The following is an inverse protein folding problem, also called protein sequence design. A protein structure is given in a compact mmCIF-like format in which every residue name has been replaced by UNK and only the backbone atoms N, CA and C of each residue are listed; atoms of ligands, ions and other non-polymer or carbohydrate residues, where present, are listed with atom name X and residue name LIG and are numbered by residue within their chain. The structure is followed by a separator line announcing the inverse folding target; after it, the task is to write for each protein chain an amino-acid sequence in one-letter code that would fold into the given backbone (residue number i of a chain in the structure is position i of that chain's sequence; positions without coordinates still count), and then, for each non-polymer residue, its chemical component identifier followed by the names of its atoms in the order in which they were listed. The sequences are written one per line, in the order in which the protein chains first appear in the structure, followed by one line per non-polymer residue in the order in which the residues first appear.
data_IF_023129863081
#
_entry.id   IF_023129863081
#
_cell.length_a   1.000
_cell.length_b   1.000
_cell.length_c   1.000
_cell.angle_alpha   90.00
_cell.angle_beta   90.00
_cell.angle_gamma   90.00
#
_symmetry.space_group_name_H-M   'P 1'
#
loop_
_entity.id
_entity.type
_entity.pdbx_description
1 polymer ?
#
# COMPACT_ATOMS: atom_id res chain seq x y z
N UNK A 1 -12.81 41.04 -15.34
CA UNK A 1 -14.19 41.45 -15.62
C UNK A 1 -14.65 40.31 -15.78
N UNK A 2 -15.23 39.25 -14.83
CA UNK A 2 -15.83 38.05 -15.00
C UNK A 2 -16.24 37.32 -16.07
N UNK A 3 -16.14 36.27 -16.71
CA UNK A 3 -16.49 35.28 -17.46
C UNK A 3 -16.23 33.68 -17.47
N UNK A 4 -15.92 33.65 -15.94
CA UNK A 4 -15.99 32.25 -15.89
C UNK A 4 -16.37 31.49 -14.41
N UNK A 5 -17.92 32.09 -14.28
CA UNK A 5 -18.95 31.47 -13.32
C UNK A 5 -20.35 30.48 -13.84
N UNK A 6 -19.96 29.41 -14.85
CA UNK A 6 -20.51 28.49 -15.31
C UNK A 6 -21.30 27.86 -14.21
N UNK A 7 -22.33 28.50 -13.18
CA UNK A 7 -23.11 28.02 -12.65
C UNK A 7 -23.80 26.82 -13.36
N UNK A 8 -23.35 25.47 -13.08
CA UNK A 8 -24.34 24.50 -14.11
C UNK A 8 -25.57 24.20 -12.89
N UNK A 9 -26.81 25.25 -13.46
CA UNK A 9 -28.28 25.01 -12.61
C UNK A 9 -28.58 23.38 -13.01
N UNK A 10 -28.60 22.95 -12.01
CA UNK A 10 -29.17 21.18 -11.65
C UNK A 10 -30.59 21.20 -12.64
N UNK A 11 -30.87 22.18 -12.82
CA UNK A 11 -32.08 22.05 -13.83
C UNK A 11 -31.92 21.21 -14.96
N UNK A 12 -31.21 21.25 -16.05
CA UNK A 12 -30.41 21.21 -17.38
C UNK A 12 -29.44 19.56 -16.84
N UNK A 13 -29.12 19.39 -15.82
CA UNK A 13 -28.40 17.86 -15.76
C UNK A 13 -29.15 17.01 -16.15
N UNK A 14 -29.52 16.34 -17.55
CA UNK A 14 -30.53 15.31 -17.97
C UNK A 14 -29.83 13.99 -17.27
N UNK A 15 -28.52 13.71 -17.20
CA UNK A 15 -28.10 12.45 -16.22
C UNK A 15 -28.61 12.31 -14.61
N UNK A 16 -29.17 13.59 -14.38
CA UNK A 16 -29.23 13.37 -12.76
C UNK A 16 -31.07 13.15 -12.79
N UNK A 17 -31.57 13.71 -13.43
CA UNK A 17 -32.85 12.92 -13.75
C UNK A 17 -33.18 11.31 -14.32
N UNK A 18 -32.50 10.96 -15.10
CA UNK A 18 -32.45 9.85 -15.47
C UNK A 18 -32.08 8.63 -14.29
N UNK A 19 -31.80 8.91 -13.14
CA UNK A 19 -31.40 8.14 -11.86
C UNK A 19 -32.01 7.10 -11.68
N UNK A 20 -31.57 6.44 -11.67
CA UNK A 20 -32.37 4.75 -10.54
C UNK A 20 -33.58 5.27 -9.50
N UNK A 21 -32.74 6.05 -8.97
CA UNK A 21 -33.65 6.62 -7.73
C UNK A 21 -34.26 7.66 -7.80
N UNK A 22 -34.45 9.05 -8.89
CA UNK A 22 -34.74 10.05 -9.02
C UNK A 22 -36.04 10.02 -8.67
N UNK A 23 -37.05 9.39 -9.73
CA UNK A 23 -38.57 9.18 -9.02
C UNK A 23 -38.77 8.92 -7.80
N UNK A 24 -38.39 8.09 -7.37
CA UNK A 24 -38.94 7.54 -5.51
C UNK A 24 -38.19 8.67 -4.96
N UNK A 25 -36.90 9.55 -5.21
CA UNK A 25 -37.21 10.27 -4.03
C UNK A 25 -37.54 12.03 -4.27
N UNK A 26 -37.26 11.93 -5.38
CA UNK A 26 -37.62 13.71 -6.00
C UNK A 26 -39.16 13.54 -6.34
N UNK A 27 -40.13 13.04 -6.90
CA UNK A 27 -40.93 12.96 -7.37
C UNK A 27 -42.50 12.48 -6.04
N UNK A 28 -41.83 10.90 -6.01
CA UNK A 28 -42.74 10.26 -4.99
C UNK A 28 -42.58 10.18 -3.69
N UNK A 29 -41.77 10.78 -3.51
CA UNK A 29 -41.31 10.61 -1.49
C UNK A 29 -41.22 9.60 -0.99
N UNK A 30 -41.54 8.36 -1.79
CA UNK A 30 -41.44 6.95 -1.03
C UNK A 30 -40.10 6.93 -0.10
N UNK A 31 -38.98 7.20 -0.72
CA UNK A 31 -37.35 7.16 -0.07
C UNK A 31 -36.86 8.37 -0.01
N UNK A 32 -36.03 8.51 1.28
CA UNK A 32 -34.80 9.39 1.78
C UNK A 32 -33.55 9.42 1.29
N UNK A 33 -33.81 10.56 0.76
CA UNK A 33 -32.60 10.68 -0.06
C UNK A 33 -31.06 9.90 1.04
N UNK A 34 -30.96 10.00 2.13
CA UNK A 34 -29.89 9.14 2.76
C UNK A 34 -29.86 7.53 2.50
N UNK A 35 -31.33 7.18 2.41
CA UNK A 35 -31.63 5.48 1.92
C UNK A 35 -31.20 5.49 1.28
N UNK A 36 -31.51 6.28 -0.33
CA UNK A 36 -30.94 6.04 -1.66
C UNK A 36 -29.46 6.17 -1.79
N UNK A 37 -28.83 7.15 -1.14
CA UNK A 37 -27.32 7.28 -0.71
C UNK A 37 -26.85 5.95 0.09
N UNK A 38 -27.54 5.52 0.72
CA UNK A 38 -26.74 4.09 1.43
C UNK A 38 -26.64 2.84 0.52
N UNK A 39 -28.11 2.92 -0.34
CA UNK A 39 -28.38 1.64 -1.18
C UNK A 39 -27.27 2.06 -1.89
N UNK A 40 -27.14 2.87 -2.89
CA UNK A 40 -25.82 3.40 -3.91
C UNK A 40 -24.77 3.13 -3.69
N UNK A 41 -24.13 3.65 -2.20
CA UNK A 41 -22.59 3.21 -1.61
C UNK A 41 -22.71 2.04 -1.08
N UNK A 42 -23.05 1.13 -0.89
CA UNK A 42 -23.78 -0.28 -0.72
C UNK A 42 -23.51 -1.25 -1.87
N UNK A 43 -24.24 -0.95 -2.92
CA UNK A 43 -24.24 -1.45 -3.94
C UNK A 43 -22.67 -1.40 -4.62
N UNK A 44 -22.18 -0.08 -5.19
CA UNK A 44 -21.03 0.20 -5.88
C UNK A 44 -19.79 -0.30 -4.71
N UNK A 45 -19.53 -0.29 -2.89
CA UNK A 45 -18.98 -1.04 -2.53
C UNK A 45 -18.83 -2.36 -3.02
N UNK A 46 -20.23 -3.32 -2.95
CA UNK A 46 -19.89 -4.74 -3.35
C UNK A 46 -20.02 -5.23 -4.78
N UNK A 47 -19.89 -4.17 -5.89
CA UNK A 47 -19.29 -4.36 -6.92
C UNK A 47 -18.06 -4.45 -7.08
N UNK A 48 -17.26 -2.96 -6.64
CA UNK A 48 -15.89 -3.16 -6.82
C UNK A 48 -15.44 -4.35 -5.85
N UNK A 49 -15.78 -4.37 -4.76
CA UNK A 49 -15.16 -5.77 -4.39
C UNK A 49 -14.70 -7.11 -4.97
N UNK A 50 -16.03 -7.43 -5.58
CA UNK A 50 -16.39 -8.35 -6.60
C UNK A 50 -15.55 -8.39 -7.32
N UNK A 51 -15.34 -7.09 -8.55
CA UNK A 51 -14.36 -6.47 -9.23
C UNK A 51 -13.27 -6.48 -8.96
N UNK A 52 -12.85 -6.15 -7.72
CA UNK A 52 -11.11 -6.37 -7.31
C UNK A 52 -10.73 -7.96 -7.15
N UNK A 53 -11.87 -8.57 -6.79
CA UNK A 53 -11.28 -10.62 -6.35
C UNK A 53 -11.58 -10.96 -7.55
N UNK A 54 -12.81 -10.63 -8.43
CA UNK A 54 -12.51 -11.38 -9.79
C UNK A 54 -11.72 -11.13 -10.60
N UNK A 55 -11.10 -10.24 -10.92
CA UNK A 55 -9.69 -9.54 -11.56
C UNK A 55 -8.56 -10.49 -10.98
N UNK A 56 -8.48 -10.55 -9.23
CA UNK A 56 -7.40 -11.01 -9.15
C UNK A 56 -7.10 -12.52 -8.96
N UNK A 57 -8.22 -13.05 -9.24
CA UNK A 57 -8.79 -14.46 -9.55
C UNK A 57 -8.32 -15.03 -11.21
N UNK A 58 -8.91 -14.01 -12.07
CA UNK A 58 -8.78 -14.46 -13.56
C UNK A 58 -7.17 -13.88 -13.58
N UNK A 59 -6.16 -12.70 -12.94
CA UNK A 59 -5.03 -12.69 -13.22
C UNK A 59 -4.28 -13.94 -12.88
N UNK A 60 -4.63 -14.49 -11.56
CA UNK A 60 -4.22 -15.96 -10.80
C UNK A 60 -3.94 -17.04 -11.41
N UNK A 61 -4.95 -17.01 -12.68
CA UNK A 61 -5.04 -18.03 -13.59
C UNK A 61 -4.73 -17.80 -14.86
N UNK A 62 -4.56 -16.51 -15.36
CA UNK A 62 -3.82 -16.31 -16.65
C UNK A 62 -2.37 -16.49 -16.44
N UNK A 63 -2.11 -16.74 -14.95
CA UNK A 63 -0.21 -16.68 -15.19
C UNK A 63 -0.45 -18.02 -14.71
N UNK A 64 -1.27 -18.93 -14.67
CA UNK A 64 -0.74 -20.36 -14.62
C UNK A 64 -0.56 -21.12 -16.19
N UNK A 65 0.26 -22.03 -16.43
CA UNK A 65 0.93 -22.15 -17.85
C UNK A 65 2.00 -21.62 -18.88
N UNK A 66 2.29 -21.57 -20.22
CA UNK A 66 3.29 -20.93 -21.13
C UNK A 66 3.65 -20.32 -20.64
N UNK A 67 2.73 -18.83 -20.22
CA UNK A 67 2.87 -17.64 -19.45
C UNK A 67 3.70 -17.46 -18.27
N UNK A 68 4.05 -18.05 -17.83
CA UNK A 68 4.74 -18.35 -16.69
C UNK A 68 6.05 -18.57 -16.84
N UNK A 69 6.30 -19.58 -18.04
CA UNK A 69 7.69 -19.84 -18.40
C UNK A 69 8.31 -18.87 -19.40
N UNK A 70 7.58 -17.99 -20.17
CA UNK A 70 7.68 -16.69 -20.62
C UNK A 70 7.99 -15.69 -19.82
N UNK A 71 7.23 -15.34 -19.08
CA UNK A 71 7.31 -15.00 -18.04
C UNK A 71 8.83 -14.66 -17.02
N UNK A 72 8.98 -16.17 -16.58
CA UNK A 72 10.28 -16.50 -15.76
C UNK A 72 11.58 -15.97 -16.69
N UNK A 73 11.73 -16.39 -18.02
CA UNK A 73 12.25 -15.98 -19.13
C UNK A 73 13.02 -14.56 -19.06
N UNK A 74 11.54 -14.06 -19.19
CA UNK A 74 11.85 -12.68 -19.61
C UNK A 74 12.22 -11.83 -18.49
N UNK A 75 11.82 -12.21 -16.77
CA UNK A 75 11.88 -11.78 -15.33
C UNK A 75 13.46 -12.29 -15.04
N UNK A 76 14.25 -12.83 -15.87
CA UNK A 76 15.66 -13.24 -15.39
C UNK A 76 16.54 -12.68 -16.03
N UNK A 77 16.32 -11.82 -16.94
CA UNK A 77 17.40 -11.21 -17.90
C UNK A 77 18.06 -10.10 -17.50
N UNK A 78 16.63 -8.64 -16.98
CA UNK A 78 17.22 -7.19 -16.25
C UNK A 78 16.31 -6.62 -15.21
N UNK A 79 16.99 -6.16 -14.05
CA UNK A 79 15.88 -5.80 -13.30
C UNK A 79 15.51 -4.78 -13.57
N UNK A 80 16.09 -4.08 -14.34
CA UNK A 80 15.25 -2.80 -15.14
C UNK A 80 14.13 -2.79 -15.80
N UNK A 81 14.37 -3.70 -16.80
CA UNK A 81 13.26 -4.79 -17.60
C UNK A 81 11.71 -4.99 -16.56
N UNK A 82 12.19 -5.60 -14.80
CA UNK A 82 11.24 -5.80 -14.45
C UNK A 82 10.40 -4.08 -13.83
N UNK A 83 11.07 -3.53 -13.78
CA UNK A 83 10.89 -1.89 -13.22
C UNK A 83 9.75 -1.58 -14.75
N UNK A 84 10.03 -1.57 -15.85
CA UNK A 84 9.23 -1.29 -16.96
C UNK A 84 7.74 -2.16 -17.25
N UNK A 85 8.11 -3.36 -16.77
CA UNK A 85 7.15 -4.71 -16.95
C UNK A 85 6.10 -3.85 -15.40
N UNK A 86 6.38 -3.98 -14.51
CA UNK A 86 5.38 -3.08 -13.38
C UNK A 86 4.97 -1.83 -13.69
N UNK A 87 5.35 -0.94 -14.26
CA UNK A 87 4.84 0.06 -14.69
C UNK A 87 4.01 0.29 -15.62
N UNK A 88 3.93 -0.97 -17.11
CA UNK A 88 3.39 -1.41 -17.98
C UNK A 88 2.26 -1.46 -17.50
N UNK A 89 2.18 -2.97 -17.04
CA UNK A 89 0.79 -4.05 -16.39
C UNK A 89 0.37 -2.73 -15.55
N UNK A 90 0.65 -2.29 -14.62
CA UNK A 90 -0.36 -0.64 -13.66
C UNK A 90 -0.80 -0.06 -14.52
N UNK A 91 -0.49 0.62 -15.55
CA UNK A 91 -0.51 1.82 -16.50
C UNK A 91 -1.87 1.01 -17.04
N UNK A 92 -1.54 0.16 -17.90
CA UNK A 92 -2.75 -0.80 -18.31
C UNK A 92 -4.14 -1.13 -17.01
N UNK A 93 -3.67 -1.74 -16.21
CA UNK A 93 -4.80 -2.28 -15.16
C UNK A 93 -5.27 -1.14 -14.31
N UNK A 94 -4.32 0.48 -13.91
CA UNK A 94 -4.89 1.28 -13.46
C UNK A 94 -4.66 0.66 -11.95
N UNK A 95 -3.97 0.17 -11.45
CA UNK A 95 -4.39 -0.43 -9.86
C UNK A 95 -2.62 -1.31 -9.68
N UNK A 96 -1.65 -0.89 -8.97
CA UNK A 96 -0.45 -1.38 -8.34
C UNK A 96 -1.17 -2.65 -7.44
N UNK A 97 -1.95 -2.15 -6.55
CA UNK A 97 -2.56 -3.32 -5.78
C UNK A 97 -2.84 -4.80 -6.27
N UNK A 98 -3.46 -4.67 -7.62
CA UNK A 98 -3.61 -6.05 -8.07
C UNK A 98 -2.57 -6.71 -8.59
N UNK A 99 -1.17 -5.80 -8.90
CA UNK A 99 0.27 -6.19 -9.38
C UNK A 99 0.90 -7.15 -8.28
N UNK A 100 0.85 -6.06 -6.97
CA UNK A 100 1.41 -6.63 -5.89
C UNK A 100 0.49 -7.99 -5.15
N UNK A 101 -0.48 -8.19 -5.02
CA UNK A 101 -1.50 -9.24 -4.75
C UNK A 101 -1.58 -10.36 -5.79
N UNK A 102 -0.80 -9.62 -6.98
CA UNK A 102 -0.92 -11.52 -7.52
C UNK A 102 0.95 -12.26 -7.25
N UNK A 103 1.53 -10.99 -7.41
CA UNK A 103 3.09 -11.36 -6.54
C UNK A 103 3.10 -12.09 -5.58
N UNK A 104 2.30 -11.51 -4.58
CA UNK A 104 2.61 -12.41 -3.63
C UNK A 104 2.11 -13.82 -3.07
N UNK A 105 1.40 -14.87 -3.80
CA UNK A 105 1.12 -16.04 -4.13
C UNK A 105 2.21 -16.62 -4.96
N UNK A 106 2.43 -16.47 -5.86
CA UNK A 106 3.59 -16.33 -6.93
C UNK A 106 5.04 -16.72 -6.15
N UNK A 107 4.95 -15.70 -5.16
CA UNK A 107 6.35 -15.71 -4.56
C UNK A 107 6.23 -16.78 -3.37
N UNK A 108 5.21 -17.18 -3.00
CA UNK A 108 4.72 -18.27 -1.88
C UNK A 108 4.92 -19.64 -2.79
N UNK A 109 4.47 -19.71 -3.94
CA UNK A 109 4.89 -20.78 -4.81
C UNK A 109 5.90 -21.11 -5.70
N UNK A 110 7.13 -20.23 -5.26
CA UNK A 110 8.54 -20.36 -5.43
C UNK A 110 8.72 -19.75 -7.16
N UNK A 111 7.23 -19.31 -7.48
CA UNK A 111 7.51 -18.89 -8.88
C UNK A 111 8.15 -17.55 -9.50
N UNK A 112 8.21 -16.76 -9.02
CA UNK A 112 9.08 -15.82 -8.82
C UNK A 112 9.80 -15.46 -7.08
N UNK A 113 11.27 -15.01 -7.22
CA UNK A 113 11.80 -14.75 -6.59
C UNK A 113 11.74 -13.40 -5.46
N UNK A 114 12.07 -12.61 -4.52
CA UNK A 114 11.94 -11.58 -3.71
C UNK A 114 12.85 -10.83 -5.11
N UNK A 115 14.08 -11.10 -5.34
CA UNK A 115 14.74 -10.03 -6.34
C UNK A 115 13.83 -10.04 -7.46
N UNK A 116 12.91 -10.68 -8.24
CA UNK A 116 12.52 -10.43 -9.15
C UNK A 116 10.90 -9.28 -8.89
N UNK A 117 10.42 -9.73 -7.55
CA UNK A 117 9.39 -9.15 -7.14
C UNK A 117 9.89 -7.63 -7.19
N UNK A 118 10.59 -7.10 -5.75
CA UNK A 118 10.92 -5.73 -5.58
C UNK A 118 11.31 -4.79 -6.74
N UNK A 119 11.54 -5.32 -8.11
CA UNK A 119 11.56 -4.49 -9.34
C UNK A 119 10.41 -4.34 -9.54
N UNK A 120 10.11 -5.10 -9.74
CA UNK A 120 8.19 -4.96 -10.38
C UNK A 120 7.11 -3.98 -9.49
N UNK A 121 7.14 -4.21 -8.56
CA UNK A 121 6.92 -3.47 -7.18
C UNK A 121 7.17 -2.00 -7.85
N UNK A 122 8.43 -1.87 -7.89
CA UNK A 122 8.83 -0.23 -8.08
C UNK A 122 8.21 0.06 -9.01
N UNK A 123 8.41 -0.68 -9.97
CA UNK A 123 7.32 -0.07 -11.53
C UNK A 123 6.23 -0.09 -11.10
N UNK A 124 5.47 -0.75 -10.71
CA UNK A 124 3.97 -0.92 -9.94
C UNK A 124 3.77 0.78 -9.55
N UNK A 125 4.19 1.20 -8.56
CA UNK A 125 4.45 2.32 -7.73
C UNK A 125 4.66 3.40 -8.56
N UNK A 126 5.54 3.48 -10.11
CA UNK A 126 5.73 4.17 -11.36
C UNK A 126 4.61 4.35 -11.62
N UNK A 127 3.96 3.16 -12.32
CA UNK A 127 2.53 2.90 -13.45
C UNK A 127 1.55 3.64 -12.40
N UNK A 128 1.67 4.01 -10.92
CA UNK A 128 0.28 4.55 -10.45
C UNK A 128 0.20 6.07 -10.63
N UNK A 129 1.03 6.54 -10.49
CA UNK A 129 1.68 7.94 -11.14
C UNK A 129 0.98 8.52 -12.07
N UNK A 130 1.40 7.36 -13.79
CA UNK A 130 0.73 8.01 -14.31
C UNK A 130 -0.60 8.08 -14.77
N UNK A 131 -1.55 7.00 -13.94
CA UNK A 131 -2.93 7.14 -13.67
C UNK A 131 -3.15 8.67 -12.86
N UNK A 132 -2.20 8.61 -12.33
CA UNK A 132 -2.61 10.68 -11.41
C UNK A 132 -2.37 11.83 -12.09
N UNK A 133 -1.46 11.51 -13.34
CA UNK A 133 -1.17 12.32 -14.15
C UNK A 133 -2.44 12.46 -14.96
N UNK A 134 -3.15 10.89 -15.66
CA UNK A 134 -4.13 11.26 -16.77
C UNK A 134 -5.43 11.91 -15.87
N UNK A 135 -5.40 11.70 -14.56
CA UNK A 135 -6.60 12.26 -13.75
C UNK A 135 -6.59 13.77 -13.62
N UNK A 136 -5.00 14.35 -13.50
CA UNK A 136 -5.26 15.77 -13.47
C UNK A 136 -5.51 16.57 -14.51
N UNK A 137 -4.70 15.56 -15.79
CA UNK A 137 -4.99 16.09 -17.31
C UNK A 137 -6.60 16.49 -17.13
N UNK A 138 -7.70 15.42 -16.99
CA UNK A 138 -8.83 15.06 -16.86
C UNK A 138 -9.42 16.72 -16.35
N UNK A 139 -8.89 17.08 -15.41
CA UNK A 139 -9.65 17.90 -13.93
C UNK A 139 -9.11 19.54 -14.59
N UNK A 140 -8.34 19.71 -15.31
CA UNK A 140 -7.86 20.63 -15.94
C UNK A 140 -6.80 21.97 -14.92
N UNK A 141 -7.15 21.61 -13.32
CA UNK A 141 -6.63 22.30 -11.95
C UNK A 141 -5.40 22.08 -12.14
N UNK A 142 -4.77 23.39 -12.10
CA UNK A 142 -3.53 23.81 -11.99
C UNK A 142 -2.77 22.77 -10.52
N UNK A 143 -3.91 22.73 -9.57
CA UNK A 143 -3.36 21.94 -8.08
C UNK A 143 -2.96 20.33 -8.45
N UNK A 144 -3.87 20.43 -9.06
CA UNK A 144 -4.02 18.49 -9.11
C UNK A 144 -2.74 18.05 -10.70
N UNK A 145 -2.47 19.14 -11.08
CA UNK A 145 -1.34 18.82 -12.26
C UNK A 145 -0.17 19.18 -11.22
N UNK A 146 0.23 19.95 -10.62
CA UNK A 146 1.19 20.50 -9.84
C UNK A 146 1.36 18.96 -8.89
N UNK A 147 0.19 18.79 -8.16
CA UNK A 147 0.40 17.20 -7.60
C UNK A 147 0.70 16.39 -8.30
N UNK A 148 0.19 15.79 -9.26
CA UNK A 148 0.46 14.59 -9.64
C UNK A 148 2.01 14.20 -10.30
N UNK A 149 2.31 16.11 -11.16
CA UNK A 149 4.15 15.93 -11.16
C UNK A 149 5.07 15.73 -10.34
N UNK A 150 4.18 16.31 -9.29
CA UNK A 150 5.19 15.73 -7.41
C UNK A 150 5.28 14.41 -8.00
N UNK A 151 4.21 14.30 -7.43
CA UNK A 151 4.04 12.61 -7.12
C UNK A 151 4.72 11.37 -8.50
N UNK A 152 4.54 11.89 -9.55
CA UNK A 152 5.43 11.65 -10.52
C UNK A 152 7.23 11.62 -10.15
N UNK A 153 7.43 12.98 -10.29
CA UNK A 153 8.97 13.20 -10.29
C UNK A 153 9.60 12.58 -8.87
N UNK A 154 8.54 12.14 -8.04
CA UNK A 154 9.46 11.69 -6.87
C UNK A 154 9.40 10.30 -6.74
N UNK A 155 8.52 9.48 -7.89
CA UNK A 155 8.70 8.41 -7.79
C UNK A 155 9.63 7.95 -8.70
N UNK A 156 9.90 8.61 -9.74
CA UNK A 156 10.81 8.45 -10.66
C UNK A 156 12.06 9.00 -10.32
N UNK A 157 12.58 10.03 -9.72
CA UNK A 157 13.92 10.23 -8.61
C UNK A 157 14.14 9.35 -7.95
N UNK A 158 13.13 8.75 -7.57
CA UNK A 158 13.35 8.02 -6.22
C UNK A 158 13.61 6.53 -7.08
N UNK A 159 13.25 6.22 -8.03
CA UNK A 159 13.55 5.35 -8.85
C UNK A 159 15.25 5.09 -8.67
N UNK A 160 15.89 6.27 -9.80
CA UNK A 160 16.93 6.07 -10.43
C UNK A 160 18.15 6.85 -9.56
N UNK A 161 17.66 7.39 -8.29
CA UNK A 161 18.75 7.72 -7.02
C UNK A 161 19.39 6.37 -6.37
N UNK A 162 18.08 5.46 -6.19
CA UNK A 162 18.03 4.34 -4.86
C UNK A 162 18.13 3.00 -5.92
N UNK A 163 17.85 2.74 -6.74
CA UNK A 163 17.60 1.12 -7.83
C UNK A 163 19.00 0.76 -8.18
N UNK A 164 19.60 2.29 -9.17
CA UNK A 164 21.02 1.72 -9.46
C UNK A 164 21.36 1.21 -8.25
N UNK A 165 22.29 1.89 -7.17
CA UNK A 165 22.81 1.56 -6.48
C UNK A 165 22.76 0.35 -5.57
N UNK A 166 23.56 -0.38 -5.65
CA UNK A 166 23.50 -1.58 -5.04
C UNK A 166 23.43 -1.31 -3.76
N UNK A 167 24.14 -0.75 -2.91
CA UNK A 167 24.35 -0.40 -1.42
C UNK A 167 22.95 0.08 -0.73
N UNK A 168 21.92 0.72 -1.46
CA UNK A 168 20.77 0.62 -1.37
C UNK A 168 20.17 -0.21 -1.39
N UNK A 169 19.79 -1.30 -2.67
CA UNK A 169 19.06 -2.16 -2.41
C UNK A 169 19.10 -3.16 -1.84
N UNK A 170 20.21 -3.75 -1.68
CA UNK A 170 20.50 -4.70 -0.43
C UNK A 170 20.04 -5.06 1.17
N UNK A 171 19.97 -3.84 1.48
CA UNK A 171 19.56 -3.85 2.93
C UNK A 171 17.69 -3.68 2.97
N UNK A 172 17.18 -3.56 1.77
CA UNK A 172 15.74 -3.02 1.62
C UNK A 172 15.52 -5.09 1.62
N UNK A 173 15.89 -5.81 0.76
CA UNK A 173 15.70 -6.84 0.21
C UNK A 173 15.96 -7.84 2.08
N UNK A 174 17.47 -7.27 2.73
CA UNK A 174 17.32 -8.27 4.03
C UNK A 174 16.59 -8.02 4.83
N UNK A 175 15.80 -6.45 5.08
CA UNK A 175 14.71 -6.73 5.91
C UNK A 175 13.56 -6.69 5.63
N UNK A 176 13.21 -7.18 4.09
CA UNK A 176 11.90 -7.60 3.83
C UNK A 176 12.09 -9.47 4.59
N UNK A 177 13.12 -9.85 3.97
CA UNK A 177 13.59 -11.15 4.39
C UNK A 177 13.51 -11.79 5.76
N UNK A 178 13.74 -10.63 6.61
CA UNK A 178 13.76 -11.03 8.41
C UNK A 178 12.48 -10.37 8.64
N UNK A 179 12.14 -9.58 8.15
CA UNK A 179 10.10 -9.33 8.73
C UNK A 179 9.65 -10.44 8.57
N UNK A 180 9.67 -11.69 7.21
CA UNK A 180 8.95 -12.33 6.94
C UNK A 180 9.13 -13.43 7.50
N UNK A 181 10.41 -13.81 8.10
CA UNK A 181 11.20 -15.03 8.95
C UNK A 181 10.11 -14.99 10.34
N UNK A 182 10.61 -13.20 10.55
CA UNK A 182 9.79 -13.05 12.15
C UNK A 182 8.11 -13.27 12.01
N UNK A 183 7.34 -12.78 11.03
CA UNK A 183 5.73 -13.16 10.75
C UNK A 183 5.71 -14.33 10.75
N UNK A 184 6.30 -15.21 10.17
CA UNK A 184 6.03 -16.27 9.74
C UNK A 184 6.31 -17.48 11.14
N UNK A 185 6.60 -16.98 11.73
CA UNK A 185 7.10 -17.86 13.02
C UNK A 185 5.84 -17.19 14.47
N UNK A 186 5.82 -16.04 14.27
CA UNK A 186 4.44 -15.13 15.03
C UNK A 186 3.91 -14.17 14.14
N UNK A 187 2.46 -14.09 13.55
CA UNK A 187 1.86 -13.52 12.91
C UNK A 187 1.54 -11.91 13.59
N UNK A 188 1.26 -12.10 14.86
CA UNK A 188 1.79 -10.75 15.89
C UNK A 188 3.07 -9.48 15.42
N UNK A 189 3.98 -10.24 14.99
CA UNK A 189 5.04 -9.48 14.47
C UNK A 189 4.56 -8.52 13.32
N UNK A 190 3.72 -8.53 12.07
CA UNK A 190 3.61 -8.15 11.23
C UNK A 190 2.26 -7.26 11.58
N UNK A 191 1.31 -7.28 12.81
CA UNK A 191 0.68 -6.39 13.16
C UNK A 191 1.51 -5.34 14.05
N UNK A 192 2.64 -5.85 14.96
CA UNK A 192 2.65 -5.17 15.72
C UNK A 192 3.76 -4.15 14.21
N UNK A 193 4.32 -4.46 13.69
CA UNK A 193 5.31 -3.89 12.15
C UNK A 193 4.40 -2.50 11.84
N UNK A 194 2.80 -3.51 11.78
CA UNK A 194 1.89 -2.50 10.76
C UNK A 194 1.60 -0.87 11.45
N UNK A 195 1.09 -1.66 12.62
CA UNK A 195 1.02 -0.63 13.62
C UNK A 195 2.10 0.72 14.17
N UNK A 196 3.26 -0.26 14.65
CA UNK A 196 4.25 1.08 14.54
C UNK A 196 4.91 2.02 13.58
N UNK A 197 4.71 1.26 12.08
CA UNK A 197 5.05 2.07 11.05
C UNK A 197 4.05 2.98 10.33
N UNK A 198 2.42 2.53 10.48
CA UNK A 198 1.70 3.35 9.86
C UNK A 198 0.95 3.93 10.80
N UNK A 199 0.99 3.81 12.11
CA UNK A 199 0.65 4.74 13.14
C UNK A 199 1.23 5.22 14.26
N UNK A 200 2.09 4.70 14.70
CA UNK A 200 2.88 5.48 15.73
C UNK A 200 4.16 6.25 15.39
N UNK A 201 4.44 5.82 13.76
CA UNK A 201 5.77 6.34 13.50
C UNK A 201 5.24 7.84 13.06
N UNK A 202 4.08 7.98 12.24
CA UNK A 202 3.31 9.17 11.77
C UNK A 202 3.13 9.91 12.76
N UNK A 203 2.17 9.51 13.74
CA UNK A 203 1.62 9.99 14.69
C UNK A 203 2.78 11.06 15.46
N UNK A 204 3.76 9.93 15.95
CA UNK A 204 4.91 10.62 16.29
C UNK A 204 5.63 11.79 15.95
N UNK A 205 5.92 11.95 14.55
CA UNK A 205 6.39 12.50 13.59
C UNK A 205 5.57 14.52 14.01
N UNK A 206 3.97 13.74 13.96
CA UNK A 206 2.96 14.73 13.29
C UNK A 206 3.03 15.36 14.89
N UNK A 207 3.07 14.52 15.68
CA UNK A 207 2.92 14.99 17.14
C UNK A 207 4.19 16.03 17.43
N UNK A 208 5.31 15.79 17.24
CA UNK A 208 6.63 16.36 17.57
C UNK A 208 6.43 17.47 16.84
N UNK A 209 6.31 17.60 15.27
CA UNK A 209 5.85 18.81 14.10
C UNK A 209 4.98 20.05 15.19
N UNK A 210 4.14 19.28 15.71
CA UNK A 210 3.14 20.16 16.45
C UNK A 210 3.51 21.17 17.45
N UNK A 211 3.91 20.23 18.20
CA UNK A 211 4.56 20.53 19.43
C UNK A 211 6.16 21.73 19.53
N UNK A 212 6.81 21.51 17.81
CA UNK A 212 7.87 22.69 17.95
C UNK A 212 7.39 23.68 17.73
N UNK A 213 5.69 24.18 16.72
CA UNK A 213 5.03 24.49 16.27
C UNK A 213 4.32 25.34 17.51
N UNK A 214 4.35 24.97 18.50
CA UNK A 214 3.49 25.74 19.46
C UNK A 214 4.33 26.61 20.94
N UNK A 215 3.66 27.10 21.42
CA UNK A 215 4.04 27.83 22.66
C UNK A 215 5.20 27.22 23.74
N UNK A 216 5.90 28.16 24.44
CA UNK A 216 7.37 27.37 25.13
C UNK A 216 7.30 26.41 25.90
N UNK A 217 6.20 25.99 26.27
CA UNK A 217 5.75 24.56 27.05
C UNK A 217 5.88 23.75 25.93
N UNK A 218 4.96 23.49 25.20
CA UNK A 218 5.04 22.59 24.24
C UNK A 218 6.49 22.34 23.50
N UNK A 219 7.34 23.27 22.91
CA UNK A 219 8.16 23.30 22.61
C UNK A 219 9.41 22.44 23.22
N UNK A 220 8.99 22.70 25.21
CA UNK A 220 10.22 22.18 25.50
C UNK A 220 9.55 20.37 26.12
N UNK A 221 8.13 20.10 25.74
CA UNK A 221 7.57 18.53 25.81
C UNK A 221 8.16 18.03 24.54
N UNK A 222 8.12 19.61 23.26
CA UNK A 222 8.75 18.15 22.27
C UNK A 222 10.13 18.19 22.05
N UNK A 223 11.08 18.63 22.65
CA UNK A 223 12.30 18.46 22.97
C UNK A 223 12.41 16.97 23.68
N UNK A 224 11.88 17.45 24.84
CA UNK A 224 11.60 16.27 25.90
C UNK A 224 11.60 14.71 24.86
N UNK A 225 10.11 14.77 24.36
CA UNK A 225 10.09 14.13 22.98
C UNK A 225 10.78 13.15 22.55
N UNK A 226 11.21 14.27 21.68
CA UNK A 226 12.18 14.12 21.00
C UNK A 226 13.28 13.28 21.13
N UNK A 227 13.99 13.80 22.40
CA UNK A 227 15.47 12.85 22.82
C UNK A 227 15.01 11.68 23.26
N UNK A 228 14.26 11.50 24.29
CA UNK A 228 13.35 10.26 24.84
C UNK A 228 12.99 9.25 23.38
N UNK A 229 12.68 9.47 22.34
CA UNK A 229 12.31 8.56 21.12
C UNK A 229 13.81 8.34 20.46
N UNK A 230 14.76 9.22 20.27
CA UNK A 230 15.81 8.96 19.65
C UNK A 230 17.06 8.09 20.81
N UNK A 231 17.10 8.04 21.92
CA UNK A 231 17.57 7.30 23.42
C UNK A 231 16.62 6.23 23.22
N UNK A 232 15.73 5.77 23.22
CA UNK A 232 15.05 4.28 22.67
C UNK A 232 14.76 3.83 21.68
N UNK A 233 15.31 4.38 20.51
CA UNK A 233 15.95 3.77 19.54
C UNK A 233 17.59 3.54 19.26
N UNK A 234 18.25 4.28 20.24
CA UNK A 234 19.63 3.98 20.47
C UNK A 234 20.05 2.64 21.38
N UNK A 235 19.45 2.76 22.49
CA UNK A 235 19.22 1.94 23.15
C UNK A 235 18.31 0.63 23.26
N UNK A 236 17.93 0.71 22.23
CA UNK A 236 16.91 -0.58 21.38
C UNK A 236 17.66 -1.11 20.32
N UNK A 237 18.39 -0.52 19.54
CA UNK A 237 19.59 -1.03 18.46
C UNK A 237 20.56 -1.40 19.53
N UNK A 238 21.55 -0.58 20.50
CA UNK A 238 22.27 -1.02 21.46
C UNK A 238 22.33 -2.67 21.60
N UNK A 239 20.78 -2.86 22.85
CA UNK A 239 20.28 -4.25 23.38
C UNK A 239 20.55 -5.40 22.15
N UNK A 240 19.92 -4.62 21.03
CA UNK A 240 19.83 -5.62 20.14
C UNK A 240 20.72 -6.34 19.44
N UNK A 241 21.93 -5.43 19.13
CA UNK A 241 22.91 -5.89 18.11
C UNK A 241 24.35 -6.03 19.41
N UNK A 242 24.43 -5.57 20.19
CA UNK A 242 25.67 -5.33 21.54
C UNK A 242 25.19 -6.33 22.66
N UNK A 243 23.86 -6.10 22.85
CA UNK A 243 23.65 -7.11 24.47
C UNK A 243 22.97 -8.51 24.26
N UNK A 244 23.10 -9.22 22.96
CA UNK A 244 22.71 -10.16 23.00
C UNK A 244 21.04 -10.54 22.80
N UNK A 245 21.12 -8.85 22.66
CA UNK A 245 19.04 -8.68 22.41
C UNK A 245 18.49 -9.75 21.09
N UNK A 246 19.24 -10.04 20.26
CA UNK A 246 18.94 -10.46 19.05
C UNK A 246 19.05 -12.07 18.99
N UNK A 247 19.80 -12.70 20.13
CA UNK A 247 19.76 -14.55 20.70
C UNK A 247 18.46 -14.27 21.34
N UNK A 248 18.02 -13.81 22.52
CA UNK A 248 16.66 -13.76 23.24
C UNK A 248 15.58 -13.04 22.45
N UNK A 249 15.30 -12.56 20.95
CA UNK A 249 14.36 -12.41 20.43
C UNK A 249 14.67 -13.70 19.55
N UNK A 250 15.32 -14.40 19.00
CA UNK A 250 15.13 -15.28 18.61
C UNK A 250 14.20 -16.42 19.28
N UNK A 251 14.91 -16.57 20.26
CA UNK A 251 14.80 -17.84 21.09
C UNK A 251 13.36 -17.53 21.66
N UNK A 252 12.51 -16.27 22.01
CA UNK A 252 11.72 -15.99 22.22
C UNK A 252 10.38 -16.52 21.10
N UNK A 253 11.01 -16.10 19.44
CA UNK A 253 10.41 -16.51 18.47
C UNK A 253 9.77 -18.08 18.08
N UNK A 254 10.96 -18.46 18.58
CA UNK A 254 10.98 -20.06 18.31
C UNK A 254 10.16 -20.66 19.25
N UNK A 255 9.91 -20.32 20.75
CA UNK A 255 8.98 -20.74 21.64
C UNK A 255 7.96 -20.72 21.19
N UNK A 256 7.47 -19.04 20.84
CA UNK A 256 5.99 -19.31 20.17
C UNK A 256 5.83 -19.90 19.30
N UNK A 257 6.67 -19.53 18.30
CA UNK A 257 6.24 -20.30 17.11
C UNK A 257 6.01 -21.96 17.55
N UNK A 258 6.57 -22.68 18.22
CA UNK A 258 6.06 -24.05 18.95
C UNK A 258 5.26 -24.22 19.43
N UNK A 259 5.13 -23.21 20.15
CA UNK A 259 3.28 -23.34 20.60
C UNK A 259 2.03 -23.00 19.50
N UNK A 260 2.54 -21.93 18.80
CA UNK A 260 1.62 -21.88 17.73
C UNK A 260 1.49 -23.58 17.16
N UNK A 261 2.43 -24.15 16.88
CA UNK A 261 2.34 -25.42 16.23
C UNK A 261 1.77 -26.84 16.85
N UNK A 262 2.09 -26.26 18.44
CA UNK A 262 1.19 -27.50 19.12
C UNK A 262 -0.01 -26.95 19.39
N UNK A 263 -0.80 -25.98 19.38
CA UNK A 263 -1.82 -25.62 19.27
C UNK A 263 -2.45 -26.27 17.93
N UNK A 264 -2.05 -26.10 16.71
CA UNK A 264 -2.25 -26.18 15.22
C UNK A 264 -2.44 -28.19 15.27
N UNK A 265 -1.64 -28.68 15.88
CA UNK A 265 -1.44 -30.15 15.58
C UNK A 265 -2.55 -30.89 16.57
N UNK A 266 -2.63 -30.27 17.88
CA UNK A 266 -3.41 -30.40 18.67
C UNK A 266 -5.24 -30.53 18.17
N UNK A 267 -5.65 -29.52 17.49
CA UNK A 267 -6.84 -29.18 16.99
C UNK A 267 -6.96 -30.04 15.80
N UNK A 268 -5.90 -30.70 14.69
CA UNK A 268 -6.00 -31.47 13.48
C UNK A 268 -6.01 -32.91 14.11
N UNK A 269 -5.43 -33.05 15.43
CA UNK A 269 -5.63 -34.59 16.18
C UNK A 269 -7.40 -34.50 16.85
N UNK A 270 -7.71 -33.61 17.23
CA UNK A 270 -9.31 -33.68 17.82
C UNK A 270 -10.33 -33.16 16.64
N UNK A 271 -10.23 -33.13 15.07
CA UNK A 271 -11.02 -32.81 14.06
C UNK A 271 -10.69 -34.44 13.34
#
# INVERSE_FOLDING_TARGET
MSRYSGAVKCQDAKFLRDGMFYNQVVVDKSMSSTTAGAICASIGFCMLVFSLVSLVHMLSKLFRGSAQKAIRRMLNFNPYLNILIGTAITFVVHSSTVVTSTLTPMAGLDLVTLEQVYPIVMGANLGTTVTALLASWVTGSPDAVAMALVHFWFNTWGILLFFPIPITRYPILQWARRLAYYSARWPVVAIVFLLGLFIVAPGLLLGLTYMFSGNTVSFVFGVVLATASVLFVLGFYWWYFKKGGRAKWHAFLEKKAELHRGKQGAIESAA
#
